data_IF_107360833271
#
_entry.id   IF_107360833271
#
_cell.length_a   1.000
_cell.length_b   1.000
_cell.length_c   1.000
_cell.angle_alpha   90.00
_cell.angle_beta   90.00
_cell.angle_gamma   90.00
#
_symmetry.space_group_name_H-M   'P 1'
#
loop_
_entity.id
_entity.type
_entity.pdbx_description
1 polymer ?
#
# COMPACT_ATOMS: atom_id res chain seq x y z
N UNK A 1 -16.78 1.97 -0.72
CA UNK A 1 -18.21 1.37 -1.79
C UNK A 1 -18.57 0.58 -1.53
N UNK A 2 -19.94 -0.12 -2.12
CA UNK A 2 -20.55 -1.47 -1.72
C UNK A 2 -19.51 -2.36 -1.85
N UNK A 3 -19.13 -2.36 -3.01
CA UNK A 3 -17.58 -3.85 -3.42
C UNK A 3 -16.82 -4.00 -2.22
N UNK A 4 -16.51 -3.12 -1.91
CA UNK A 4 -15.17 -3.08 -0.63
C UNK A 4 -15.88 -3.46 0.89
N UNK A 5 -17.75 -3.82 0.82
CA UNK A 5 -17.65 -4.01 2.49
C UNK A 5 -17.39 -5.12 2.86
N UNK A 6 -16.86 -6.33 2.08
CA UNK A 6 -16.92 -7.57 2.84
C UNK A 6 -15.33 -7.20 3.25
N UNK A 7 -13.90 -6.75 2.48
CA UNK A 7 -12.89 -6.15 3.25
C UNK A 7 -13.48 -5.15 4.75
N UNK A 8 -13.63 -4.58 5.13
CA UNK A 8 -14.27 -3.69 5.79
C UNK A 8 -14.83 -4.77 7.01
N UNK A 9 -15.86 -5.59 6.89
CA UNK A 9 -16.41 -6.54 7.42
C UNK A 9 -15.40 -7.44 8.19
N UNK A 10 -14.55 -7.71 7.29
CA UNK A 10 -13.20 -8.80 7.71
C UNK A 10 -12.61 -7.92 8.63
N UNK A 11 -12.08 -6.71 8.78
CA UNK A 11 -11.06 -5.96 9.45
C UNK A 11 -11.56 -5.27 10.67
N UNK A 12 -13.42 -5.46 10.61
CA UNK A 12 -13.83 -4.82 11.68
C UNK A 12 -13.74 -2.82 11.51
N UNK A 13 -14.17 -2.73 10.41
CA UNK A 13 -13.47 -1.13 10.07
C UNK A 13 -14.99 -0.46 9.63
N UNK A 14 -15.97 -1.37 9.46
CA UNK A 14 -17.40 -0.77 8.88
C UNK A 14 -17.78 0.54 9.08
N UNK A 15 -17.46 1.09 10.33
CA UNK A 15 -17.90 2.57 11.06
C UNK A 15 -16.97 3.71 10.32
N UNK A 16 -15.45 3.34 10.49
CA UNK A 16 -14.52 4.06 9.40
C UNK A 16 -14.45 4.15 8.22
N UNK A 17 -14.81 2.84 7.64
CA UNK A 17 -15.59 2.84 6.03
C UNK A 17 -16.56 3.92 5.90
N UNK A 18 -17.56 3.79 6.85
CA UNK A 18 -18.60 4.51 6.54
C UNK A 18 -18.64 6.40 6.94
N UNK A 19 -18.14 6.34 7.39
CA UNK A 19 -17.60 8.21 7.82
C UNK A 19 -16.56 8.54 6.48
N UNK A 20 -15.72 8.04 5.80
CA UNK A 20 -15.03 8.14 4.70
C UNK A 20 -15.61 8.37 3.50
N UNK A 21 -17.07 7.03 3.62
CA UNK A 21 -17.91 7.29 2.32
C UNK A 21 -18.36 8.83 2.24
N UNK A 22 -18.99 9.20 3.68
CA UNK A 22 -19.78 10.67 3.98
C UNK A 22 -18.97 11.62 3.88
N UNK A 23 -17.81 11.82 4.19
CA UNK A 23 -16.70 13.03 3.89
C UNK A 23 -16.51 13.17 2.16
N UNK A 24 -15.93 11.69 1.60
CA UNK A 24 -16.34 11.38 0.18
C UNK A 24 -17.36 12.34 -0.70
N UNK A 25 -18.54 11.93 -0.04
CA UNK A 25 -19.95 12.60 -0.80
C UNK A 25 -20.15 13.95 -0.75
N UNK A 26 -19.24 14.82 0.60
CA UNK A 26 -19.27 16.17 0.67
C UNK A 26 -18.31 16.15 0.11
N UNK A 27 -17.46 15.80 -0.55
CA UNK A 27 -16.14 16.71 -1.35
C UNK A 27 -14.64 17.05 -0.50
N UNK A 28 -15.13 16.36 1.17
CA UNK A 28 -14.09 16.44 2.39
C UNK A 28 -12.86 15.44 2.67
N UNK A 29 -12.06 16.17 1.04
CA UNK A 29 -11.21 14.68 0.92
C UNK A 29 -10.11 14.88 1.85
N UNK A 30 -9.78 15.93 2.14
CA UNK A 30 -8.33 16.40 2.89
C UNK A 30 -8.82 15.87 4.76
N UNK A 31 -9.96 15.81 5.08
CA UNK A 31 -10.57 15.19 6.46
C UNK A 31 -10.15 13.57 6.24
N UNK A 32 -10.38 12.81 5.54
CA UNK A 32 -10.15 11.58 5.49
C UNK A 32 -8.96 10.83 5.79
N UNK A 33 -7.56 11.20 5.89
CA UNK A 33 -6.44 10.92 5.95
C UNK A 33 -6.22 10.64 7.97
N UNK A 34 -7.59 11.64 7.98
CA UNK A 34 -7.45 11.95 10.23
C UNK A 34 -8.20 10.48 10.47
N UNK A 35 -9.08 9.73 9.52
CA UNK A 35 -9.42 8.85 9.67
C UNK A 35 -8.94 7.38 9.50
N UNK A 36 -7.63 7.43 9.10
CA UNK A 36 -6.85 6.63 8.36
C UNK A 36 -6.00 6.18 9.32
N UNK A 37 -5.96 5.09 9.85
CA UNK A 37 -4.58 4.20 11.24
C UNK A 37 -3.48 3.85 10.51
N UNK A 38 -2.53 3.99 11.12
CA UNK A 38 -1.32 3.01 11.22
C UNK A 38 -1.83 1.92 10.63
N UNK A 39 -2.53 0.98 11.68
CA UNK A 39 -2.95 0.00 11.40
C UNK A 39 -3.38 -0.82 9.48
N UNK A 40 -4.44 0.65 9.55
CA UNK A 40 -5.20 0.33 7.97
C UNK A 40 -4.45 0.85 6.87
N UNK A 41 -3.46 1.59 7.17
CA UNK A 41 -2.37 1.86 5.91
C UNK A 41 -1.55 0.26 6.26
N UNK A 42 -0.67 -0.19 7.07
CA UNK A 42 -0.03 -1.07 7.35
C UNK A 42 -0.67 -2.66 6.26
N UNK A 43 -2.25 -2.39 6.27
CA UNK A 43 -2.88 -3.70 5.57
C UNK A 43 -3.24 -3.33 4.45
N UNK A 44 -3.02 -1.97 4.00
CA UNK A 44 -3.56 -1.35 2.48
C UNK A 44 -1.84 -1.43 1.78
N UNK A 45 -0.76 -0.81 2.38
CA UNK A 45 0.06 -0.63 1.60
C UNK A 45 1.60 -1.27 2.27
N UNK A 46 2.00 -1.65 1.17
CA UNK A 46 3.82 -2.14 1.43
C UNK A 46 4.33 -0.85 1.91
N UNK A 47 5.32 -0.43 2.69
CA UNK A 47 5.75 0.80 2.99
C UNK A 47 7.02 0.66 3.50
N UNK A 48 8.27 1.10 2.99
CA UNK A 48 9.73 1.14 3.56
C UNK A 48 10.58 1.86 2.49
N UNK A 49 11.94 1.50 2.93
CA UNK A 49 13.02 2.12 2.43
C UNK A 49 13.38 1.45 1.27
N UNK A 50 13.70 2.26 0.36
CA UNK A 50 13.97 1.14 -1.78
C UNK A 50 14.49 -0.07 -1.51
N UNK A 51 15.29 -0.17 -0.30
CA UNK A 51 16.50 -0.98 -0.27
C UNK A 51 15.82 -2.51 0.41
N UNK A 52 14.79 -1.80 1.46
CA UNK A 52 14.03 -3.11 2.10
C UNK A 52 12.76 -3.20 1.61
N UNK A 53 11.72 -2.60 0.78
CA UNK A 53 10.81 -3.19 -0.01
C UNK A 53 11.27 -4.33 -1.03
N UNK A 54 12.16 -5.31 -1.85
CA UNK A 54 12.29 -6.11 -1.80
C UNK A 54 11.78 -7.30 -0.88
N UNK A 55 12.54 -7.47 0.35
CA UNK A 55 12.60 -7.95 1.75
C UNK A 55 10.78 -8.08 2.34
N UNK A 56 10.56 -6.86 2.34
CA UNK A 56 8.97 -6.48 2.59
C UNK A 56 8.31 -7.60 1.85
N UNK A 57 8.15 -7.26 0.95
CA UNK A 57 7.57 -7.65 -0.64
C UNK A 57 7.37 -9.47 -0.59
N UNK A 58 8.68 -10.08 -0.72
CA UNK A 58 8.85 -11.21 -0.42
C UNK A 58 8.14 -12.16 0.85
N UNK A 59 8.35 -11.38 2.01
CA UNK A 59 7.65 -12.01 3.53
C UNK A 59 6.24 -11.67 2.87
N UNK A 60 5.37 -10.81 2.81
CA UNK A 60 4.09 -10.94 2.61
C UNK A 60 3.60 -11.43 1.46
N UNK A 61 4.02 -11.62 -0.02
CA UNK A 61 3.38 -11.69 -1.09
C UNK A 61 4.10 -13.23 -1.69
N UNK A 62 5.54 -13.79 -0.91
CA UNK A 62 6.35 -14.57 -1.94
C UNK A 62 5.40 -15.82 -2.09
N UNK A 63 4.15 -16.01 -1.50
CA UNK A 63 4.20 -17.27 -1.35
C UNK A 63 2.31 -17.11 -2.04
N UNK A 64 1.94 -16.30 -2.93
CA UNK A 64 0.70 -15.85 -3.00
C UNK A 64 0.67 -15.12 -4.64
N UNK A 65 1.57 -14.11 -4.94
CA UNK A 65 2.39 -13.76 -6.21
C UNK A 65 3.27 -13.74 -6.72
N UNK A 66 3.26 -14.18 -8.27
CA UNK A 66 4.25 -14.33 -8.90
C UNK A 66 4.77 -12.89 -9.32
N UNK A 67 4.70 -12.09 -9.56
CA UNK A 67 4.80 -10.54 -9.97
C UNK A 67 4.25 -9.59 -9.05
N UNK A 68 4.86 -8.74 -8.40
CA UNK A 68 4.55 -7.38 -8.26
C UNK A 68 5.02 -5.95 -8.76
N UNK A 69 4.66 -4.72 -8.93
CA UNK A 69 4.78 -3.49 -8.98
C UNK A 69 4.66 -2.47 -8.28
N UNK A 70 5.99 -1.82 -8.21
CA UNK A 70 5.74 -0.42 -7.64
C UNK A 70 4.29 0.27 -7.84
N UNK A 71 3.43 1.02 -7.64
CA UNK A 71 2.56 1.66 -7.71
C UNK A 71 3.07 3.10 -7.77
N UNK A 72 4.01 3.26 -8.90
CA UNK A 72 4.59 4.04 -9.52
C UNK A 72 5.49 3.75 -10.47
N UNK A 73 4.94 5.15 -11.58
CA UNK A 73 5.50 5.05 -13.21
C UNK A 73 7.48 4.87 -13.33
N UNK A 74 7.79 4.34 -14.18
CA UNK A 74 9.07 4.26 -14.08
C UNK A 74 9.29 5.25 -14.70
N UNK A 75 10.27 6.28 -14.67
CA UNK A 75 10.47 7.64 -15.46
C UNK A 75 12.21 7.49 -15.52
N UNK A 76 12.54 7.71 -16.63
CA UNK A 76 14.30 7.57 -16.65
C UNK A 76 15.11 8.54 -15.76
N UNK A 77 15.71 8.55 -15.04
CA UNK A 77 16.38 10.00 -14.09
C UNK A 77 15.97 9.94 -12.96
N UNK A 78 14.69 10.61 -12.81
CA UNK A 78 13.91 10.18 -11.44
C UNK A 78 14.17 9.04 -10.97
N UNK A 79 14.75 9.23 -9.24
CA UNK A 79 14.75 7.99 -8.66
C UNK A 79 15.63 7.09 -8.63
N UNK A 80 16.48 6.87 -10.28
CA UNK A 80 17.49 6.25 -10.21
C UNK A 80 17.96 4.76 -9.30
N UNK A 81 18.60 6.12 -8.19
CA UNK A 81 19.42 5.64 -7.19
C UNK A 81 18.13 4.22 -6.29
N UNK A 82 16.73 4.84 -6.40
CA UNK A 82 16.03 4.12 -5.39
C UNK A 82 16.06 2.85 -6.38
N UNK A 83 15.64 3.24 -7.71
CA UNK A 83 15.28 1.84 -8.14
C UNK A 83 16.89 0.80 -8.56
N UNK A 84 18.10 1.67 -8.21
CA UNK A 84 19.20 0.52 -8.11
C UNK A 84 18.92 -0.16 -6.82
N UNK A 85 18.84 0.21 -5.76
CA UNK A 85 18.57 -0.09 -4.15
C UNK A 85 17.80 -1.51 -4.54
N UNK A 86 16.71 -0.95 -4.28
CA UNK A 86 15.38 -2.15 -5.24
C UNK A 86 15.84 -3.20 -6.01
N UNK A 87 16.71 -2.76 -7.29
CA UNK A 87 16.86 -4.05 -7.86
C UNK A 87 17.90 -4.91 -7.35
N UNK A 88 19.39 -4.19 -6.76
CA UNK A 88 20.59 -5.08 -6.00
C UNK A 88 19.77 -5.95 -4.77
N UNK A 89 18.98 -5.45 -4.10
CA UNK A 89 18.39 -6.39 -3.27
C UNK A 89 16.94 -7.06 -3.17
N UNK A 90 16.42 -7.46 -4.36
CA UNK A 90 15.93 -8.52 -5.38
C UNK A 90 16.53 -9.87 -5.85
N UNK A 91 18.01 -9.11 -6.42
CA UNK A 91 18.91 -10.26 -7.39
C UNK A 91 19.51 -10.54 -5.64
N UNK A 92 19.72 -10.24 -4.67
CA UNK A 92 20.45 -11.02 -3.43
C UNK A 92 19.56 -11.91 -3.16
N UNK A 93 19.85 -13.08 -3.25
CA UNK A 93 19.18 -14.07 -2.49
C UNK A 93 20.12 -14.36 -1.49
N UNK A 94 18.89 -14.70 0.03
CA UNK A 94 20.11 -15.32 0.67
C UNK A 94 20.29 -16.69 0.39
#
# INVERSE_FOLDING_TARGET
>A
TPAYRVVQELHGWEETAFQLSKLARRGRWEEMPDLITDEILAEMALTGPWAQLPRLARARYGNLLDRISFYLPFQPGPNNTGWDQAIRSFGATD
#
